data_IF_729121564697
#
_entry.id   IF_729121564697
#
_cell.length_a   1.000
_cell.length_b   1.000
_cell.length_c   1.000
_cell.angle_alpha   90.00
_cell.angle_beta   90.00
_cell.angle_gamma   90.00
#
_symmetry.space_group_name_H-M   'P 1'
#
loop_
_entity.id
_entity.type
_entity.pdbx_description
1 polymer ?
#
# COMPACT_ATOMS: atom_id res chain seq x y z
N UNK A 1 48.47 50.04 -26.04
CA UNK A 1 47.68 48.98 -25.96
C UNK A 1 46.98 48.46 -24.47
N UNK A 2 46.31 48.44 -24.36
CA UNK A 2 45.17 48.10 -23.03
C UNK A 2 44.51 46.85 -23.20
N UNK A 3 44.95 45.80 -22.44
CA UNK A 3 44.73 44.46 -22.28
C UNK A 3 43.39 44.66 -20.98
N UNK A 4 41.73 44.31 -21.62
CA UNK A 4 41.02 44.15 -20.47
C UNK A 4 40.89 42.52 -20.06
N UNK A 5 41.18 42.35 -19.17
CA UNK A 5 40.55 40.83 -18.61
C UNK A 5 39.02 40.87 -18.20
N UNK A 6 38.73 40.14 -18.64
CA UNK A 6 36.73 40.15 -18.00
C UNK A 6 36.86 38.91 -17.23
N UNK A 7 36.40 39.03 -16.13
CA UNK A 7 36.31 37.97 -14.90
C UNK A 7 35.00 37.07 -15.28
N UNK A 8 34.92 36.00 -15.76
CA UNK A 8 34.10 34.74 -15.44
C UNK A 8 33.80 34.80 -13.88
N UNK A 9 32.63 35.35 -13.52
CA UNK A 9 31.28 35.19 -12.41
C UNK A 9 30.82 33.47 -12.34
N UNK A 10 30.92 32.69 -12.02
CA UNK A 10 30.19 31.30 -12.02
C UNK A 10 29.69 31.30 -10.56
N UNK A 11 28.53 31.40 -11.24
CA UNK A 11 27.24 31.74 -10.30
C UNK A 11 26.60 30.22 -10.03
N UNK A 12 27.40 29.51 -8.78
CA UNK A 12 27.29 27.87 -8.44
C UNK A 12 25.82 28.18 -7.91
N UNK A 13 24.96 27.79 -8.75
CA UNK A 13 23.43 26.83 -8.18
C UNK A 13 23.56 25.82 -7.14
N UNK A 14 23.71 25.93 -5.88
CA UNK A 14 23.69 25.03 -4.93
C UNK A 14 22.44 24.62 -4.92
N UNK A 15 21.82 23.35 -5.09
CA UNK A 15 20.82 22.68 -5.00
C UNK A 15 20.97 22.43 -3.42
N UNK A 16 20.25 23.28 -2.82
CA UNK A 16 20.12 23.08 -1.40
C UNK A 16 19.06 21.88 -1.42
N UNK A 17 18.98 20.68 -1.73
CA UNK A 17 18.04 19.32 -0.91
C UNK A 17 17.64 20.19 0.63
N UNK A 18 16.43 20.99 0.75
CA UNK A 18 15.61 20.90 1.64
C UNK A 18 15.22 19.54 2.02
N UNK A 19 16.07 19.19 3.05
CA UNK A 19 15.35 17.74 3.48
C UNK A 19 14.16 18.44 4.64
N UNK A 20 12.81 18.16 4.17
CA UNK A 20 12.00 18.75 4.77
C UNK A 20 11.44 18.37 5.63
N UNK A 21 11.90 19.05 7.21
CA UNK A 21 11.80 18.58 8.66
C UNK A 21 10.11 18.52 8.64
N UNK A 22 10.17 16.95 8.98
CA UNK A 22 8.73 16.45 9.19
C UNK A 22 7.79 17.64 10.22
N UNK A 23 6.65 18.10 9.64
CA UNK A 23 5.97 19.10 10.55
C UNK A 23 6.03 18.33 12.15
N UNK A 24 6.41 19.56 13.12
CA UNK A 24 6.37 18.71 14.44
C UNK A 24 4.99 18.71 15.19
N UNK A 25 4.15 18.85 14.12
CA UNK A 25 2.54 18.49 14.64
C UNK A 25 2.77 17.43 14.52
N UNK A 26 3.11 16.50 13.64
CA UNK A 26 3.09 14.97 13.63
C UNK A 26 3.88 14.22 14.12
N UNK A 27 5.30 14.63 14.99
CA UNK A 27 6.10 14.17 15.65
C UNK A 27 5.26 13.17 16.88
N UNK A 28 4.27 14.15 17.46
CA UNK A 28 3.54 13.57 18.93
C UNK A 28 2.42 12.92 18.20
N UNK A 29 2.07 12.31 16.88
CA UNK A 29 1.46 11.13 16.89
C UNK A 29 2.45 10.03 16.80
N UNK A 30 3.79 9.81 15.69
CA UNK A 30 4.37 8.84 16.08
C UNK A 30 4.92 8.43 17.10
N UNK A 31 5.31 9.51 18.26
CA UNK A 31 5.85 9.06 19.36
C UNK A 31 4.85 8.34 20.26
N UNK A 32 3.70 8.86 20.12
CA UNK A 32 2.14 8.11 20.47
C UNK A 32 2.12 6.49 20.06
N UNK A 33 2.10 6.60 18.65
CA UNK A 33 2.07 5.43 18.00
C UNK A 33 3.40 4.58 17.62
N UNK A 34 4.77 5.08 18.49
CA UNK A 34 5.97 4.25 18.50
C UNK A 34 6.35 4.00 17.21
N UNK A 35 5.88 4.61 15.84
CA UNK A 35 6.61 4.44 14.92
C UNK A 35 6.62 5.39 14.04
N UNK A 36 7.49 5.65 13.07
CA UNK A 36 7.76 6.84 11.98
C UNK A 36 6.31 7.08 10.94
N UNK A 37 5.68 7.26 10.78
CA UNK A 37 4.74 7.79 9.30
C UNK A 37 5.39 8.61 8.22
N UNK A 38 4.43 9.19 7.11
CA UNK A 38 4.62 9.94 6.17
C UNK A 38 4.18 10.84 5.93
N UNK A 39 4.91 11.96 6.03
CA UNK A 39 3.75 13.08 5.53
C UNK A 39 3.01 12.99 3.97
N UNK A 40 1.87 13.69 4.11
CA UNK A 40 1.43 13.37 2.51
C UNK A 40 0.31 14.89 2.25
N UNK A 41 0.35 15.08 1.13
CA UNK A 41 -0.15 16.83 0.43
C UNK A 41 -1.29 16.86 1.61
N UNK A 42 -1.06 17.56 2.81
CA UNK A 42 -2.12 17.99 3.57
C UNK A 42 -2.44 17.18 4.73
N UNK A 43 -1.95 16.25 5.13
CA UNK A 43 -1.66 15.33 6.00
C UNK A 43 -0.98 14.58 6.37
N UNK A 44 -1.12 13.05 6.97
CA UNK A 44 -0.06 12.40 7.25
C UNK A 44 -0.92 10.71 7.28
N UNK A 45 -0.09 10.08 7.38
CA UNK A 45 0.31 8.43 6.88
C UNK A 45 0.80 7.53 7.69
N UNK A 46 0.17 6.57 8.39
CA UNK A 46 1.06 5.75 9.47
C UNK A 46 0.52 3.83 9.34
N UNK A 47 1.48 3.43 8.61
CA UNK A 47 1.40 1.74 8.26
C UNK A 47 1.61 0.91 8.95
N UNK A 48 1.08 0.06 9.75
CA UNK A 48 1.41 -1.09 10.93
C UNK A 48 1.16 -2.53 10.05
N UNK A 49 2.57 -2.98 8.95
CA UNK A 49 2.51 -4.26 8.99
C UNK A 49 2.28 -5.25 9.69
N UNK A 50 1.13 -6.16 9.30
CA UNK A 50 1.18 -7.48 10.36
C UNK A 50 2.01 -8.40 10.28
N UNK A 51 2.98 -8.29 10.48
CA UNK A 51 4.64 -9.41 10.48
C UNK A 51 4.44 -10.39 11.45
N UNK A 52 3.99 -10.39 12.53
CA UNK A 52 3.01 -11.31 13.35
C UNK A 52 1.96 -12.29 12.84
N UNK A 53 1.82 -11.87 11.77
CA UNK A 53 1.30 -13.09 10.61
C UNK A 53 1.75 -14.19 9.88
N UNK A 54 1.93 -15.21 9.60
CA UNK A 54 2.33 -16.33 8.49
C UNK A 54 1.15 -16.46 7.88
N UNK A 55 0.37 -15.39 6.93
CA UNK A 55 -0.49 -15.54 6.20
C UNK A 55 -0.11 -16.65 4.53
N UNK A 56 -0.46 -17.56 4.56
CA UNK A 56 -0.15 -18.29 3.32
C UNK A 56 -1.65 -18.45 2.35
N UNK A 57 -1.34 -18.76 1.20
CA UNK A 57 -2.78 -18.88 0.04
C UNK A 57 -1.79 -20.51 -0.17
N UNK A 58 -2.66 -21.40 -0.49
CA UNK A 58 -2.16 -22.74 -0.78
C UNK A 58 -0.71 -23.19 -0.54
N UNK A 59 -0.49 -22.96 0.89
CA UNK A 59 1.02 -22.70 1.45
C UNK A 59 1.94 -22.02 0.92
N UNK A 60 1.60 -21.34 0.17
CA UNK A 60 2.41 -19.63 0.08
C UNK A 60 2.86 -18.61 0.55
N UNK A 61 3.30 -18.46 1.32
CA UNK A 61 3.98 -17.63 2.51
C UNK A 61 3.05 -15.99 1.94
N UNK A 62 2.60 -15.12 2.33
CA UNK A 62 2.55 -14.00 1.59
C UNK A 62 3.05 -12.73 2.23
N UNK A 63 4.01 -11.86 1.67
CA UNK A 63 4.06 -10.70 1.98
C UNK A 63 2.88 -9.34 3.01
N UNK A 64 3.62 -8.97 3.89
CA UNK A 64 2.47 -8.18 4.89
C UNK A 64 2.30 -6.91 3.68
N UNK A 65 3.06 -6.62 3.64
CA UNK A 65 3.05 -5.26 2.51
C UNK A 65 2.33 -6.04 0.78
N UNK A 66 1.44 -7.13 0.76
CA UNK A 66 1.08 -7.30 0.18
C UNK A 66 -0.99 -6.94 0.06
N UNK A 67 -0.95 -7.22 1.38
CA UNK A 67 -2.29 -7.19 1.86
C UNK A 67 -2.37 -7.06 2.95
N UNK A 68 -1.79 -7.28 4.67
CA UNK A 68 -1.91 -7.25 5.40
C UNK A 68 -0.64 -6.19 6.30
N UNK A 69 -1.91 -4.84 5.81
CA UNK A 69 -0.56 -4.09 6.38
C UNK A 69 -2.40 -2.99 6.90
N UNK A 70 -2.14 -2.96 7.99
CA UNK A 70 -2.97 -1.76 8.92
C UNK A 70 -2.60 -0.31 8.46
N UNK A 71 -3.52 0.58 8.08
CA UNK A 71 -3.24 1.76 7.15
C UNK A 71 -4.24 2.88 8.09
N UNK A 72 -3.55 3.75 8.41
CA UNK A 72 -4.56 5.25 8.90
C UNK A 72 -3.70 6.74 8.86
N UNK A 73 -4.77 7.20 7.80
CA UNK A 73 -4.51 8.56 8.11
C UNK A 73 -5.45 9.91 8.43
N UNK A 74 -4.34 10.66 8.80
CA UNK A 74 -4.79 12.16 9.57
C UNK A 74 -4.64 13.16 8.39
N UNK A 75 -5.86 13.80 8.61
CA UNK A 75 -6.27 14.90 8.02
C UNK A 75 -6.46 15.77 8.81
N UNK A 76 -5.91 17.08 8.66
CA UNK A 76 -6.35 18.32 9.47
C UNK A 76 -7.97 18.77 8.94
N UNK A 77 -8.81 19.45 9.97
CA UNK A 77 -9.95 19.71 9.32
C UNK A 77 -9.67 21.34 9.94
N UNK A 78 -10.95 22.16 9.50
CA UNK A 78 -11.22 23.47 9.95
C UNK A 78 -10.92 23.67 11.73
N UNK A 79 -11.46 22.21 12.47
CA UNK A 79 -11.67 22.32 13.54
C UNK A 79 -11.44 20.47 13.78
N UNK A 80 -10.27 20.66 14.63
CA UNK A 80 -9.68 19.22 14.94
C UNK A 80 -9.36 18.59 13.74
N UNK A 81 -9.23 17.33 13.77
CA UNK A 81 -8.68 16.00 12.76
C UNK A 81 -9.98 15.00 12.23
N UNK A 82 -9.38 14.50 11.20
CA UNK A 82 -10.49 13.13 10.51
C UNK A 82 -9.12 11.97 10.73
N UNK A 83 -9.59 11.20 11.18
CA UNK A 83 -8.69 9.84 10.88
C UNK A 83 -9.68 8.70 10.17
N UNK A 84 -9.29 8.30 9.36
CA UNK A 84 -9.58 7.30 8.60
C UNK A 84 -8.57 6.35 8.14
N UNK A 85 -8.94 4.94 8.19
CA UNK A 85 -8.32 3.73 8.06
C UNK A 85 -8.93 2.12 7.68
N UNK A 86 -7.75 1.87 7.65
CA UNK A 86 -8.20 0.28 7.67
C UNK A 86 -7.34 -0.84 8.52
N UNK A 87 -7.83 -1.67 9.61
CA UNK A 87 -7.40 -2.48 10.57
C UNK A 87 -7.17 -3.46 9.88
N UNK A 88 -6.46 -4.54 10.06
CA UNK A 88 -6.25 -5.73 9.37
C UNK A 88 -5.83 -6.79 10.28
N UNK A 89 -6.64 -7.86 10.98
CA UNK A 89 -7.10 -8.34 11.71
C UNK A 89 -7.17 -10.22 11.76
N UNK A 90 -6.55 -11.16 12.43
CA UNK A 90 -7.70 -12.06 12.09
C UNK A 90 -9.35 -12.32 12.86
N UNK A 91 -9.83 -13.29 11.60
CA UNK A 91 -10.81 -13.50 11.77
C UNK A 91 -11.80 -13.57 13.55
N UNK A 92 -10.96 -14.25 14.53
CA UNK A 92 -10.85 -14.74 15.39
C UNK A 92 -10.68 -13.16 16.09
N UNK A 93 -10.18 -12.64 16.12
CA UNK A 93 -9.83 -10.93 16.59
C UNK A 93 -10.91 -9.93 16.47
N UNK A 94 -12.01 -9.82 15.20
CA UNK A 94 -13.20 -9.00 15.01
C UNK A 94 -13.65 -8.30 15.72
N UNK A 95 -14.40 -9.35 16.72
CA UNK A 95 -15.24 -9.13 17.73
C UNK A 95 -14.73 -7.98 19.22
N UNK A 96 -13.49 -8.71 19.15
CA UNK A 96 -12.85 -8.03 20.30
C UNK A 96 -12.36 -6.55 19.99
N UNK A 97 -11.77 -6.59 19.27
CA UNK A 97 -10.88 -5.25 18.41
C UNK A 97 -12.28 -3.77 18.16
N UNK A 98 -13.42 -4.52 17.23
CA UNK A 98 -14.55 -3.93 17.45
C UNK A 98 -15.14 -3.25 18.29
N UNK A 99 -15.20 -3.82 19.21
CA UNK A 99 -15.48 -3.47 20.58
C UNK A 99 -14.55 -2.17 20.95
N UNK A 100 -13.52 -2.44 20.60
CA UNK A 100 -12.37 -1.84 21.26
C UNK A 100 -12.51 -0.65 20.42
N UNK A 101 -12.40 -0.42 19.47
CA UNK A 101 -12.56 0.64 18.43
C UNK A 101 -13.87 1.15 18.35
N UNK A 102 -15.25 0.94 19.26
CA UNK A 102 -16.56 1.48 19.41
C UNK A 102 -16.33 2.32 20.89
N UNK A 103 -15.75 1.54 21.82
CA UNK A 103 -15.40 2.19 23.33
C UNK A 103 -14.36 3.42 23.30
N UNK A 104 -12.85 3.33 21.91
CA UNK A 104 -12.26 4.31 21.84
C UNK A 104 -13.01 5.61 20.76
N UNK A 105 -14.20 5.48 20.49
CA UNK A 105 -14.81 6.93 19.91
C UNK A 105 -14.40 7.06 18.37
N UNK A 106 -14.30 5.35 17.86
CA UNK A 106 -14.01 5.21 16.18
C UNK A 106 -15.49 4.28 15.86
N UNK A 107 -15.67 4.88 14.51
CA UNK A 107 -16.69 3.97 13.72
C UNK A 107 -16.16 3.34 13.14
N UNK A 108 -16.94 2.19 12.69
CA UNK A 108 -16.38 0.95 11.95
C UNK A 108 -17.63 1.05 11.06
N UNK A 109 -17.07 1.42 9.45
CA UNK A 109 -18.06 1.64 8.66
C UNK A 109 -18.09 0.30 7.73
N UNK A 110 -17.58 -0.41 7.72
CA UNK A 110 -17.17 -1.87 6.73
C UNK A 110 -16.33 -2.98 7.27
N UNK A 111 -16.69 -4.00 6.98
CA UNK A 111 -16.02 -5.12 7.41
C UNK A 111 -15.79 -6.08 6.54
N UNK A 112 -14.61 -6.50 5.94
CA UNK A 112 -14.73 -7.73 4.71
C UNK A 112 -13.38 -8.93 4.76
N UNK A 113 -13.25 -9.90 4.21
CA UNK A 113 -12.31 -10.87 4.68
C UNK A 113 -11.48 -10.54 3.05
N UNK A 114 -10.69 -11.57 3.26
CA UNK A 114 -9.80 -10.79 1.84
C UNK A 114 -9.86 -11.88 0.92
N UNK A 115 -10.76 -13.16 1.00
CA UNK A 115 -11.43 -14.28 0.35
C UNK A 115 -10.66 -14.75 -0.68
N UNK A 116 -9.26 -15.18 -0.24
CA UNK A 116 -8.43 -15.60 -1.62
C UNK A 116 -8.11 -17.06 -0.78
N UNK A 117 -9.06 -18.17 0.17
CA UNK A 117 -8.76 -18.74 0.50
C UNK A 117 -7.02 -19.30 1.95
N UNK A 118 -7.11 -18.12 2.24
CA UNK A 118 -5.70 -17.84 2.58
C UNK A 118 -6.01 -18.38 4.39
N UNK A 119 -4.56 -18.64 4.85
CA UNK A 119 -4.72 -19.35 5.91
C UNK A 119 -3.57 -18.69 6.94
N UNK A 120 -4.25 -17.86 8.01
CA UNK A 120 -5.33 -17.66 8.61
C UNK A 120 -5.97 -16.95 8.04
N UNK A 121 -7.38 -17.23 8.48
CA UNK A 121 -8.22 -15.98 7.58
C UNK A 121 -8.42 -14.85 8.45
N UNK A 122 -8.37 -13.89 7.61
CA UNK A 122 -7.83 -12.07 7.37
C UNK A 122 -8.81 -11.56 7.18
N UNK A 123 -9.33 -10.58 7.87
CA UNK A 123 -9.87 -9.26 7.80
C UNK A 123 -9.57 -8.12 7.71
N UNK A 124 -10.44 -6.81 7.22
CA UNK A 124 -9.95 -5.49 6.92
C UNK A 124 -11.61 -4.85 7.64
N UNK A 125 -11.28 -4.05 8.87
CA UNK A 125 -12.13 -3.25 9.03
C UNK A 125 -11.56 -1.84 9.00
N UNK A 126 -12.94 -1.15 8.34
CA UNK A 126 -12.48 0.31 7.52
C UNK A 126 -13.23 1.33 9.36
N UNK A 127 -12.59 2.34 9.41
CA UNK A 127 -12.43 2.76 10.33
C UNK A 127 -12.32 4.28 10.31
N UNK A 128 -13.63 5.14 11.16
CA UNK A 128 -13.55 6.99 11.04
C UNK A 128 -13.45 7.14 12.45
N UNK A 129 -12.77 8.24 12.43
CA UNK A 129 -12.88 9.11 13.86
C UNK A 129 -12.86 10.65 13.88
N UNK A 130 -13.42 11.14 14.61
CA UNK A 130 -12.76 12.94 14.57
C UNK A 130 -12.56 13.10 16.09
N UNK A 131 -11.53 13.95 16.09
CA UNK A 131 -11.02 14.73 17.45
C UNK A 131 -9.62 15.29 16.91
N UNK A 132 -9.19 15.79 18.17
CA UNK A 132 -7.48 16.22 18.16
C UNK A 132 -6.51 14.92 17.54
N UNK A 133 -5.65 15.52 17.02
CA UNK A 133 -4.77 14.85 16.03
C UNK A 133 -4.26 13.32 17.30
N UNK A 134 -3.90 14.08 18.93
CA UNK A 134 -3.31 13.51 19.76
C UNK A 134 -4.21 12.47 20.43
N UNK A 135 -5.44 12.74 20.70
CA UNK A 135 -6.37 12.18 20.96
C UNK A 135 -6.81 10.76 20.07
N UNK A 136 -6.92 11.18 19.25
CA UNK A 136 -7.10 10.13 17.90
C UNK A 136 -5.73 9.09 17.98
N UNK A 137 -4.50 9.22 18.14
CA UNK A 137 -3.14 8.60 17.97
C UNK A 137 -3.43 7.82 19.00
N UNK A 138 -3.67 8.65 20.65
CA UNK A 138 -4.65 8.02 22.20
C UNK A 138 -5.06 6.91 21.92
N UNK A 139 -5.78 7.26 21.38
CA UNK A 139 -7.18 5.95 20.96
C UNK A 139 -7.16 5.13 20.37
N UNK A 140 -6.17 5.01 19.43
CA UNK A 140 -5.95 3.99 17.94
C UNK A 140 -4.30 3.54 18.87
N UNK A 141 -3.73 4.10 19.44
CA UNK A 141 -2.82 2.99 20.39
C UNK A 141 -3.42 1.75 21.50
N UNK A 142 -4.33 2.37 22.34
CA UNK A 142 -4.70 1.98 23.00
C UNK A 142 -5.38 0.40 22.44
N UNK A 143 -6.19 0.52 20.94
CA UNK A 143 -6.82 -0.41 20.37
C UNK A 143 -5.80 -1.58 19.75
N UNK A 144 -4.41 -0.70 19.63
CA UNK A 144 -3.36 -1.89 18.58
C UNK A 144 -2.72 -2.49 19.63
N UNK A 145 -2.52 -2.02 20.99
CA UNK A 145 -2.01 -2.51 22.10
C UNK A 145 -2.88 -3.84 22.71
N UNK A 146 -4.00 -3.42 22.80
CA UNK A 146 -4.69 -4.18 23.24
C UNK A 146 -5.58 -5.52 22.48
N UNK A 147 -5.19 -5.83 21.34
CA UNK A 147 -5.00 -6.66 20.43
C UNK A 147 -3.51 -6.98 19.86
N UNK A 148 -2.94 -8.14 19.92
CA UNK A 148 -1.72 -8.47 19.26
C UNK A 148 -1.40 -7.42 18.00
N UNK A 149 -1.90 -6.55 17.65
CA UNK A 149 -2.03 -5.98 16.31
C UNK A 149 -0.71 -5.06 16.14
N UNK A 150 0.45 -4.51 17.52
CA UNK A 150 1.53 -3.59 17.27
C UNK A 150 2.67 -4.61 17.82
N UNK A 151 3.60 -4.91 16.76
CA UNK A 151 4.75 -5.58 17.33
C UNK A 151 5.57 -4.48 18.19
N UNK A 152 5.57 -5.12 19.35
CA UNK A 152 6.84 -5.12 20.39
C UNK A 152 8.42 -4.49 19.50
N UNK A 153 8.05 -3.41 19.23
CA UNK A 153 9.72 -2.99 18.68
C UNK A 153 10.58 -3.06 19.84
N UNK A 154 11.31 -4.26 20.07
CA UNK A 154 12.06 -4.95 21.42
C UNK A 154 13.51 -4.60 20.32
N UNK A 155 13.65 -3.36 19.68
CA UNK A 155 14.96 -2.85 19.76
C UNK A 155 15.63 -2.27 20.78
N UNK A 156 16.58 -3.80 21.50
CA UNK A 156 17.35 -2.86 22.57
C UNK A 156 18.48 -2.71 21.69
N UNK A 157 18.83 -1.03 21.84
CA UNK A 157 20.10 -0.39 21.23
C UNK A 157 21.45 -1.08 21.04
N UNK A 158 21.49 -2.11 19.98
CA UNK A 158 22.71 -2.73 19.91
C UNK A 158 23.43 -1.48 19.64
N UNK A 159 24.73 -1.24 20.49
CA UNK A 159 25.74 0.01 20.44
C UNK A 159 26.84 -0.51 19.00
N UNK A 160 26.57 0.02 17.92
CA UNK A 160 27.19 -0.36 17.34
C UNK A 160 28.39 1.08 16.90
N UNK A 161 29.68 -0.09 17.48
CA UNK A 161 31.16 0.59 17.72
C UNK A 161 31.39 0.50 15.88
N UNK A 162 31.56 2.42 15.36
CA UNK A 162 31.92 2.37 14.53
C UNK A 162 33.25 2.25 14.12
N UNK A 163 33.81 1.66 13.74
CA UNK A 163 35.71 1.67 13.36
C UNK A 163 35.59 2.18 11.62
N UNK A 164 35.88 3.37 11.90
CA UNK A 164 36.58 4.34 11.28
C UNK A 164 37.78 3.60 10.90
N UNK A 165 37.75 3.28 9.46
CA UNK A 165 38.51 2.85 8.54
C UNK A 165 38.72 4.05 7.70
N UNK A 166 39.87 4.88 7.68
CA UNK A 166 40.00 6.59 6.37
C UNK A 166 39.36 5.79 4.82
N UNK A 167 39.89 7.19 4.35
CA UNK A 167 39.10 7.45 3.37
C UNK A 167 40.16 6.65 2.10
N UNK A 168 39.74 6.46 1.03
CA UNK A 168 40.39 6.47 -0.87
C UNK A 168 39.49 6.90 -1.49
N UNK A 169 39.42 7.67 -2.54
CA UNK A 169 38.91 8.03 -4.04
C UNK A 169 37.80 7.21 -4.74
N UNK A 170 37.12 8.34 -4.70
CA UNK A 170 35.58 8.14 -5.89
C UNK A 170 36.08 7.93 -7.12
N UNK A 171 35.52 7.11 -7.79
CA UNK A 171 35.14 7.28 -9.32
C UNK A 171 33.59 7.67 -9.67
N UNK A 172 33.86 8.07 -10.63
CA UNK A 172 32.65 8.68 -11.52
C UNK A 172 31.65 8.41 -11.70
N UNK A 173 30.40 9.04 -12.07
CA UNK A 173 29.18 8.81 -12.11
C UNK A 173 28.99 8.34 -13.73
N UNK A 174 28.36 6.72 -13.27
CA UNK A 174 27.56 5.82 -13.95
C UNK A 174 26.34 5.59 -13.99
N UNK A 175 25.61 5.86 -14.53
CA UNK A 175 24.02 5.42 -14.44
C UNK A 175 23.73 3.99 -13.89
N UNK A 176 23.93 3.69 -12.65
CA UNK A 176 23.42 2.42 -12.16
C UNK A 176 22.13 2.64 -12.32
N UNK A 177 21.25 1.67 -12.83
CA UNK A 177 19.96 1.01 -12.94
C UNK A 177 20.18 0.41 -11.74
N UNK A 178 19.22 0.68 -10.58
CA UNK A 178 19.59 0.11 -8.97
C UNK A 178 18.86 -1.43 -9.79
N UNK A 179 19.16 -2.57 -9.93
CA UNK A 179 18.65 -4.10 -9.71
C UNK A 179 18.91 -4.09 -8.52
N UNK A 180 17.10 -4.70 -7.94
CA UNK A 180 17.12 -5.34 -6.84
C UNK A 180 17.22 -6.58 -6.90
N UNK A 181 18.35 -7.20 -6.13
CA UNK A 181 18.49 -8.73 -6.33
C UNK A 181 17.32 -9.40 -5.81
N UNK A 182 16.33 -9.36 -5.90
CA UNK A 182 15.03 -10.48 -5.76
C UNK A 182 13.68 -10.44 -6.82
N UNK A 183 13.79 -9.13 -7.55
CA UNK A 183 12.20 -8.74 -8.14
C UNK A 183 12.77 -8.19 -9.88
N UNK A 184 13.27 -9.15 -10.51
CA UNK A 184 13.20 -9.03 -11.90
C UNK A 184 11.58 -9.13 -12.13
N UNK A 185 10.91 -8.06 -12.34
CA UNK A 185 9.26 -7.20 -12.61
C UNK A 185 9.48 -6.84 -14.11
N UNK A 186 10.35 -7.12 -14.72
CA UNK A 186 10.51 -6.57 -16.12
C UNK A 186 9.10 -6.97 -16.83
N UNK A 187 8.59 -8.09 -17.44
CA UNK A 187 7.70 -8.41 -17.92
C UNK A 187 6.30 -7.60 -17.39
N UNK A 188 6.19 -7.47 -16.15
CA UNK A 188 5.11 -6.50 -15.94
C UNK A 188 5.14 -5.36 -15.95
N UNK A 189 6.47 -4.58 -15.73
CA UNK A 189 6.46 -3.42 -15.76
C UNK A 189 6.53 -3.21 -17.81
N UNK A 190 6.56 -4.01 -18.42
CA UNK A 190 6.79 -3.97 -20.00
C UNK A 190 5.47 -3.79 -20.16
N UNK A 191 4.32 -4.21 -19.35
CA UNK A 191 2.77 -4.35 -19.50
C UNK A 191 2.01 -3.17 -18.86
N UNK A 192 2.04 -2.99 -17.59
CA UNK A 192 1.91 -2.24 -16.74
C UNK A 192 2.72 -0.65 -16.62
N UNK A 193 3.92 -0.81 -17.03
CA UNK A 193 4.54 0.69 -16.57
C UNK A 193 5.27 0.25 -15.42
N UNK A 194 6.46 1.22 -15.17
CA UNK A 194 7.09 1.02 -13.73
C UNK A 194 6.50 1.49 -13.00
N UNK A 195 6.50 0.15 -11.85
CA UNK A 195 6.12 0.38 -10.55
C UNK A 195 7.17 0.63 -9.44
N UNK A 196 6.69 0.76 -8.51
CA UNK A 196 7.45 1.17 -7.24
C UNK A 196 7.60 -0.57 -6.39
N UNK A 197 8.79 -1.11 -5.93
CA UNK A 197 9.41 -1.98 -5.10
C UNK A 197 9.58 -1.84 -3.77
N UNK A 198 8.31 -2.38 -2.81
CA UNK A 198 8.61 -2.53 -1.47
C UNK A 198 8.79 -3.71 -1.01
N UNK A 199 9.95 -4.06 -0.55
CA UNK A 199 10.19 -5.27 -0.46
C UNK A 199 10.72 -6.57 -1.32
N UNK A 200 9.32 -7.29 -1.27
CA UNK A 200 9.47 -8.21 -2.36
C UNK A 200 7.94 -7.82 -2.75
N UNK A 201 7.20 -7.15 -2.83
CA UNK A 201 6.03 -6.59 -3.11
C UNK A 201 6.07 -5.49 -4.76
N UNK A 202 5.31 -5.65 -5.57
CA UNK A 202 5.61 -4.77 -6.72
C UNK A 202 4.48 -3.71 -6.49
N UNK A 203 4.33 -2.25 -6.12
CA UNK A 203 3.17 -1.61 -5.97
C UNK A 203 2.73 -0.40 -7.27
N UNK A 204 1.75 -0.21 -7.55
CA UNK A 204 1.01 0.33 -8.79
C UNK A 204 0.23 1.11 -7.89
N UNK A 205 0.34 2.70 -7.99
CA UNK A 205 -0.59 3.54 -7.29
C UNK A 205 -1.07 4.64 -8.36
N UNK A 206 -2.94 4.48 -8.78
CA UNK A 206 -3.23 5.23 -9.93
C UNK A 206 -4.03 5.93 -9.18
N UNK A 207 -3.68 7.10 -8.45
CA UNK A 207 -4.81 8.60 -8.26
C UNK A 207 -6.01 8.93 -8.83
N UNK A 208 -6.88 8.86 -8.41
CA UNK A 208 -8.43 9.29 -9.07
C UNK A 208 -7.83 10.36 -8.93
N UNK A 209 -8.38 10.95 -10.26
CA UNK A 209 -7.71 12.64 -10.64
C UNK A 209 -8.59 14.05 -10.27
N UNK A 210 -10.22 13.67 -10.40
CA UNK A 210 -11.12 14.26 -9.30
C UNK A 210 -11.29 14.10 -8.04
N UNK A 211 -11.42 15.34 -7.34
CA UNK A 211 -12.58 15.19 -5.94
C UNK A 211 -13.28 14.74 -5.85
N UNK A 212 -13.01 13.46 -4.63
CA UNK A 212 -14.41 12.98 -4.50
C UNK A 212 -14.47 13.58 -2.84
N UNK A 213 -15.96 13.42 -2.67
CA UNK A 213 -16.53 14.18 -1.26
C UNK A 213 -17.33 13.14 -0.64
N UNK A 214 -17.45 13.13 0.88
CA UNK A 214 -18.62 12.06 1.04
C UNK A 214 -18.85 12.94 2.53
N UNK A 215 -20.07 12.89 2.16
CA UNK A 215 -21.12 14.06 3.53
C UNK A 215 -20.26 15.22 3.17
N UNK A 216 -19.95 16.02 1.89
CA UNK A 216 -19.56 17.35 2.11
C UNK A 216 -18.21 17.45 3.07
N UNK A 217 -17.01 16.27 2.98
CA UNK A 217 -15.85 16.25 3.04
C UNK A 217 -15.23 15.55 2.03
N UNK A 218 -14.49 16.45 1.31
CA UNK A 218 -13.40 16.23 0.30
C UNK A 218 -12.42 14.94 1.13
N UNK A 219 -12.39 14.11 0.48
CA UNK A 219 -11.20 13.24 0.51
C UNK A 219 -10.15 12.90 -0.69
N UNK A 220 -8.79 12.99 -0.23
CA UNK A 220 -7.63 13.38 -1.34
C UNK A 220 -7.69 12.25 -1.18
N UNK A 221 -7.00 11.78 -2.66
CA UNK A 221 -6.33 10.39 -3.58
C UNK A 221 -6.01 10.15 -2.14
N UNK A 222 -4.68 10.25 -1.50
CA UNK A 222 -3.96 9.54 -0.42
C UNK A 222 -4.80 8.90 0.53
N UNK A 223 -5.69 9.20 0.78
CA UNK A 223 -6.85 8.72 1.94
C UNK A 223 -7.65 7.15 1.42
N UNK A 224 -6.68 6.67 0.76
CA UNK A 224 -7.40 5.73 -0.24
C UNK A 224 -8.15 5.69 -1.12
N UNK A 225 -8.26 6.90 -1.58
CA UNK A 225 -9.20 6.50 -2.70
C UNK A 225 -8.23 6.73 -3.66
N UNK A 226 -7.71 5.63 -4.59
CA UNK A 226 -6.64 5.39 -5.50
C UNK A 226 -7.29 3.94 -6.01
N UNK A 227 -6.84 3.65 -7.08
CA UNK A 227 -6.47 1.84 -7.55
C UNK A 227 -4.94 1.89 -6.86
N UNK A 228 -4.99 0.73 -6.23
CA UNK A 228 -3.77 0.16 -5.85
C UNK A 228 -3.68 -1.06 -6.07
N UNK A 229 -2.86 -1.69 -6.74
CA UNK A 229 -2.38 -3.68 -7.29
C UNK A 229 -1.19 -3.58 -6.92
N UNK A 230 -0.60 -4.71 -6.05
CA UNK A 230 0.35 -5.33 -5.39
C UNK A 230 0.83 -6.65 -6.01
N UNK A 231 1.66 -6.80 -6.68
CA UNK A 231 2.34 -7.87 -6.79
C UNK A 231 3.50 -8.70 -5.91
N UNK A 232 3.25 -10.04 -6.01
CA UNK A 232 4.13 -10.75 -5.15
C UNK A 232 4.48 -11.66 -5.92
N UNK A 233 5.87 -12.43 -6.05
CA UNK A 233 6.18 -13.07 -6.93
C UNK A 233 6.24 -14.10 -5.81
N UNK A 234 5.83 -15.40 -6.64
CA UNK A 234 5.54 -16.80 -5.79
C UNK A 234 6.80 -18.00 -6.07
N UNK A 235 7.75 -18.60 -5.36
CA UNK A 235 8.70 -19.22 -5.95
C UNK A 235 8.25 -20.69 -6.87
N UNK A 236 8.76 -20.37 -7.72
CA UNK A 236 8.72 -21.70 -8.59
C UNK A 236 8.43 -22.51 -8.40
N UNK A 237 7.59 -23.72 -8.56
CA UNK A 237 7.58 -25.55 -8.16
C UNK A 237 6.31 -25.38 -7.09
N UNK A 238 5.33 -24.73 -7.43
CA UNK A 238 3.81 -25.37 -6.59
C UNK A 238 3.47 -26.67 -7.09
N UNK A 239 3.62 -27.92 -6.65
CA UNK A 239 4.20 -29.34 -6.67
C UNK A 239 2.74 -29.68 -6.15
N UNK A 240 1.86 -30.14 -7.48
CA UNK A 240 1.31 -31.89 -7.60
C UNK A 240 0.46 -31.90 -7.21
N UNK A 241 -0.31 -31.20 -6.08
CA UNK A 241 -1.19 -32.04 -4.42
C UNK A 241 -2.78 -31.40 -4.72
N UNK A 242 -3.61 -30.24 -5.67
CA UNK A 242 -4.58 -29.73 -5.35
C UNK A 242 -5.08 -29.19 -6.85
N UNK A 243 -5.72 -29.99 -7.37
CA UNK A 243 -6.89 -29.94 -9.03
C UNK A 243 -6.86 -28.79 -9.95
N UNK A 244 -6.18 -27.67 -9.34
CA UNK A 244 -6.27 -25.92 -9.67
C UNK A 244 -5.11 -26.21 -11.26
N UNK A 245 -3.84 -26.94 -10.61
CA UNK A 245 -2.60 -27.24 -11.37
C UNK A 245 -2.90 -27.98 -12.31
N UNK A 246 -3.77 -28.98 -12.31
CA UNK A 246 -3.86 -29.74 -13.52
C UNK A 246 -3.78 -28.85 -15.04
N UNK A 247 -4.56 -27.78 -15.14
CA UNK A 247 -4.55 -27.25 -16.56
C UNK A 247 -3.09 -26.66 -17.09
N UNK A 248 -2.00 -26.59 -16.20
CA UNK A 248 -0.80 -26.38 -16.57
C UNK A 248 0.29 -27.64 -17.22
N UNK A 249 -0.49 -28.60 -17.78
CA UNK A 249 0.59 -29.91 -17.72
C UNK A 249 0.62 -29.77 -19.62
N UNK A 250 0.96 -29.36 -20.02
CA UNK A 250 1.64 -29.11 -21.59
C UNK A 250 2.78 -28.46 -21.72
N UNK A 251 3.85 -28.89 -21.34
CA UNK A 251 4.96 -28.89 -22.14
C UNK A 251 5.93 -27.55 -22.46
N UNK A 252 5.11 -26.45 -21.66
CA UNK A 252 5.68 -24.95 -21.41
C UNK A 252 6.59 -24.65 -20.13
N UNK A 253 8.11 -23.72 -20.49
CA UNK A 253 8.52 -23.65 -19.51
C UNK A 253 7.56 -22.82 -18.45
N UNK A 254 8.40 -23.44 -17.28
CA UNK A 254 7.57 -22.88 -16.06
C UNK A 254 7.29 -21.62 -16.40
N UNK A 255 5.93 -20.92 -16.14
CA UNK A 255 5.72 -19.98 -16.34
C UNK A 255 6.33 -18.96 -14.82
N UNK A 256 6.01 -17.98 -14.64
CA UNK A 256 6.70 -17.26 -13.35
C UNK A 256 5.36 -16.52 -12.66
N UNK A 257 4.83 -17.30 -11.93
CA UNK A 257 3.87 -17.24 -10.96
C UNK A 257 3.62 -15.66 -9.76
N UNK A 258 2.24 -15.07 -9.94
CA UNK A 258 2.47 -13.82 -9.07
C UNK A 258 1.22 -13.92 -8.01
N UNK A 259 1.39 -13.92 -6.82
CA UNK A 259 -0.11 -13.75 -6.27
C UNK A 259 -0.13 -11.80 -6.51
N UNK A 260 -1.47 -11.18 -6.65
CA UNK A 260 -1.92 -10.14 -6.80
C UNK A 260 -2.65 -9.77 -5.68
N UNK A 261 -2.86 -8.50 -4.92
CA UNK A 261 -4.01 -7.90 -4.13
C UNK A 261 -4.37 -6.65 -4.34
N UNK A 262 -5.42 -6.08 -4.81
CA UNK A 262 -5.57 -4.81 -4.97
C UNK A 262 -6.89 -4.24 -4.42
N UNK A 263 -6.93 -3.13 -4.80
CA UNK A 263 -7.98 -1.83 -4.52
C UNK A 263 -8.55 -1.35 -6.32
N UNK A 264 -9.59 -1.03 -6.41
CA UNK A 264 -9.61 -0.72 -7.96
C UNK A 264 -11.03 0.05 -7.45
N UNK A 265 -10.72 1.18 -7.45
CA UNK A 265 -11.87 2.71 -7.59
C UNK A 265 -12.10 3.22 -8.72
N UNK A 266 -13.15 3.15 -8.86
CA UNK A 266 -14.42 3.03 -10.18
C UNK A 266 -15.02 3.93 -10.17
N UNK A 267 -15.79 4.09 -10.77
CA UNK A 267 -17.62 4.51 -11.35
C UNK A 267 -18.57 3.40 -11.29
N UNK A 268 -19.38 3.08 -10.57
CA UNK A 268 -20.71 2.40 -10.74
C UNK A 268 -21.02 1.82 -11.68
N UNK A 269 -20.73 2.46 -13.21
CA UNK A 269 -20.99 2.06 -14.63
C UNK A 269 -20.10 1.77 -15.13
N UNK A 270 -18.69 1.41 -14.64
CA UNK A 270 -17.90 0.87 -14.88
C UNK A 270 -17.65 -0.76 -14.16
N UNK A 271 -18.52 -0.68 -13.13
CA UNK A 271 -18.15 -2.16 -12.66
C UNK A 271 -18.24 -3.56 -13.02
N UNK A 272 -19.36 -3.25 -13.56
CA UNK A 272 -19.96 -4.65 -14.35
C UNK A 272 -18.54 -5.01 -15.28
N UNK A 273 -18.29 -4.22 -16.40
CA UNK A 273 -17.59 -4.68 -17.15
C UNK A 273 -16.60 -5.14 -16.43
N UNK A 274 -15.73 -3.91 -15.60
CA UNK A 274 -14.71 -4.63 -14.72
C UNK A 274 -14.33 -5.56 -13.88
N UNK A 275 -15.70 -6.03 -13.05
CA UNK A 275 -16.03 -7.61 -12.86
C UNK A 275 -15.93 -8.60 -13.53
N UNK A 276 -16.38 -8.60 -14.92
CA UNK A 276 -16.04 -9.04 -16.16
C UNK A 276 -14.75 -9.75 -16.51
N UNK A 277 -14.12 -8.41 -16.26
CA UNK A 277 -12.90 -8.64 -17.17
C UNK A 277 -11.97 -9.58 -16.16
N UNK A 278 -12.16 -9.17 -14.74
CA UNK A 278 -11.40 -9.82 -13.33
C UNK A 278 -11.58 -11.24 -13.44
N UNK A 279 -12.92 -11.67 -14.00
CA UNK A 279 -13.30 -13.24 -13.73
C UNK A 279 -13.06 -13.92 -15.06
N UNK A 280 -13.09 -13.07 -15.95
CA UNK A 280 -11.71 -13.87 -16.88
C UNK A 280 -10.53 -13.91 -16.76
N UNK A 281 -9.63 -13.37 -16.06
CA UNK A 281 -8.67 -13.44 -15.47
C UNK A 281 -8.53 -13.78 -14.16
N UNK A 282 -8.71 -14.77 -13.76
CA UNK A 282 -9.26 -15.63 -12.90
C UNK A 282 -8.97 -14.75 -11.67
N UNK A 283 -9.20 -13.45 -11.59
CA UNK A 283 -8.74 -12.45 -10.20
C UNK A 283 -9.96 -12.52 -9.61
N UNK A 284 -10.40 -12.91 -8.43
CA UNK A 284 -11.37 -13.03 -7.48
C UNK A 284 -11.83 -11.13 -7.26
N UNK A 285 -12.86 -10.74 -7.12
CA UNK A 285 -13.80 -9.88 -5.89
C UNK A 285 -13.98 -10.23 -4.99
N UNK A 286 -13.01 -9.97 -3.82
CA UNK A 286 -13.16 -9.95 -2.76
C UNK A 286 -14.47 -9.74 -1.89
N UNK A 287 -14.29 -8.65 -2.06
CA UNK A 287 -15.65 -7.53 -1.69
C UNK A 287 -15.82 -5.82 -2.56
N UNK A 288 -17.01 -5.83 -2.82
CA UNK A 288 -17.85 -4.43 -3.20
C UNK A 288 -18.26 -3.26 -2.29
N UNK A 289 -17.89 -2.49 -2.80
CA UNK A 289 -17.55 -1.62 -1.80
C UNK A 289 -18.33 -0.09 -2.55
N UNK A 290 -20.11 0.19 -2.03
CA UNK A 290 -20.59 1.26 -3.07
C UNK A 290 -20.43 2.52 -2.01
N UNK A 291 -19.74 3.79 -2.55
CA UNK A 291 -19.09 4.64 -1.60
C UNK A 291 -20.42 5.42 -1.46
N UNK A 292 -21.04 6.34 -0.39
CA UNK A 292 -22.09 7.36 -0.29
C UNK A 292 -21.27 8.69 -0.94
N UNK A 293 -20.38 8.62 -2.04
CA UNK A 293 -19.53 9.96 -2.03
C UNK A 293 -20.14 10.73 -3.45
N UNK A 294 -19.43 11.67 -3.50
CA UNK A 294 -20.18 12.86 -4.92
C UNK A 294 -18.21 13.09 -5.63
N UNK A 295 -18.37 12.68 -7.14
CA UNK A 295 -18.95 12.01 -7.44
C UNK A 295 -19.70 10.16 -6.61
N UNK A 296 -20.54 9.64 -7.19
CA UNK A 296 -20.64 8.18 -6.46
C UNK A 296 -19.05 7.63 -7.25
N UNK A 297 -18.79 6.43 -6.42
CA UNK A 297 -17.71 5.85 -6.88
C UNK A 297 -18.06 4.30 -6.03
N UNK A 298 -17.24 3.33 -6.59
CA UNK A 298 -17.12 1.35 -5.66
C UNK A 298 -15.68 1.46 -5.76
N UNK A 299 -15.56 0.36 -4.79
CA UNK A 299 -14.31 0.29 -4.53
C UNK A 299 -14.47 -0.98 -4.70
N UNK A 300 -13.86 -1.95 -5.47
CA UNK A 300 -13.62 -3.39 -5.85
C UNK A 300 -12.06 -3.86 -5.24
N UNK A 301 -12.54 -4.57 -3.61
CA UNK A 301 -10.97 -5.61 -3.30
C UNK A 301 -11.03 -6.39 -4.06
N UNK A 302 -9.89 -6.69 -4.79
CA UNK A 302 -9.63 -7.77 -5.51
C UNK A 302 -8.12 -8.61 -5.19
N UNK A 303 -8.16 -10.02 -5.25
CA UNK A 303 -7.04 -10.76 -5.26
C UNK A 303 -7.21 -11.78 -6.21
N UNK A 304 -5.98 -12.41 -6.34
CA UNK A 304 -5.50 -13.54 -7.58
C UNK A 304 -4.09 -14.02 -7.86
N UNK A 305 -4.11 -15.21 -8.28
CA UNK A 305 -2.72 -15.69 -8.19
C UNK A 305 -2.88 -16.62 -9.49
N UNK A 306 -2.01 -16.36 -10.42
CA UNK A 306 -1.63 -16.75 -11.61
C UNK A 306 -0.66 -16.17 -12.48
N UNK A 307 -0.41 -16.78 -13.81
CA UNK A 307 0.88 -16.15 -14.25
C UNK A 307 1.08 -15.04 -15.01
N UNK A 308 2.34 -14.18 -14.11
CA UNK A 308 2.45 -12.81 -13.46
C UNK A 308 2.24 -11.85 -15.11
N UNK A 309 2.08 -12.57 -16.25
CA UNK A 309 2.04 -11.39 -17.61
C UNK A 309 0.99 -11.43 -17.87
N UNK A 310 -0.32 -12.93 -17.28
CA UNK A 310 -1.31 -12.84 -17.96
C UNK A 310 -2.40 -11.94 -16.69
N UNK A 311 -1.99 -11.96 -15.60
CA UNK A 311 -2.17 -11.17 -14.34
C UNK A 311 -2.09 -9.44 -14.63
N UNK A 312 -1.17 -9.39 -15.16
CA UNK A 312 -0.51 -7.40 -15.87
C UNK A 312 -1.21 -7.38 -17.06
N UNK A 313 -1.50 -8.33 -17.95
CA UNK A 313 -2.53 -8.30 -19.11
C UNK A 313 -4.16 -8.01 -18.68
N UNK A 314 -4.69 -8.83 -17.79
CA UNK A 314 -5.65 -8.64 -16.75
C UNK A 314 -6.14 -7.46 -16.78
N UNK A 315 -5.04 -6.99 -15.84
CA UNK A 315 -5.11 -5.62 -14.99
C UNK A 315 -5.05 -4.38 -15.71
N UNK A 316 -4.02 -4.56 -16.88
CA UNK A 316 -3.88 -3.69 -17.62
C UNK A 316 -5.20 -3.16 -18.53
N UNK A 317 -5.93 -4.45 -18.61
CA UNK A 317 -7.68 -3.97 -19.80
C UNK A 317 -8.65 -3.16 -18.43
N UNK A 318 -8.31 -3.86 -17.54
CA UNK A 318 -8.96 -3.03 -16.08
C UNK A 318 -9.04 -1.73 -16.02
N UNK A 319 -7.38 -1.29 -16.12
CA UNK A 319 -6.70 -0.05 -15.64
C UNK A 319 -7.45 0.83 -17.33
N UNK A 320 -7.30 0.67 -18.11
CA UNK A 320 -7.88 1.17 -19.22
C UNK A 320 -9.35 0.87 -19.45
N UNK A 321 -10.12 0.51 -18.50
CA UNK A 321 -11.62 0.85 -18.70
C UNK A 321 -12.02 1.90 -17.29
N UNK A 322 -10.94 1.79 -16.48
CA UNK A 322 -11.24 2.70 -15.21
C UNK A 322 -10.77 3.98 -15.85
N UNK A 323 -9.51 4.50 -16.23
CA UNK A 323 -9.15 5.48 -17.31
C UNK A 323 -10.14 6.25 -17.98
N UNK A 324 -11.40 5.37 -18.90
CA UNK A 324 -12.08 6.10 -19.63
C UNK A 324 -12.79 7.16 -18.55
N UNK A 325 -13.72 6.85 -17.30
CA UNK A 325 -13.97 7.24 -16.56
C UNK A 325 -13.10 8.93 -16.34
N UNK A 326 -12.08 8.72 -15.63
CA UNK A 326 -11.07 10.23 -15.96
C UNK A 326 -10.78 11.11 -16.28
N UNK A 327 -11.31 11.16 -18.10
CA UNK A 327 -11.28 11.99 -18.67
C UNK A 327 -12.34 12.74 -18.80
#
# INVERSE_FOLDING_TARGET
MKITLWGIVIVGWGCAYSAALADPAWRSVEKILGRPGTEQAGGFRIDFPRTDLNVTIEGIPLEPALAFTSRFYFKPLVKGTLLAGEVVLLDQEERQVTAQLKANGFQVSQVHGFQMDESPRIKTLHIVGRGSRVNLAMALNRVLSAAPLKEETSEKPQKTTVVLTSATEAPAAGKTKASSPEGDWERVEAILGPGKVEGKVLLYEDPFERNISEKGLEIPAWMGMETILRFQKVPGVLGQKNGFWNFFKMGKKPEKIAAVAGQLLLTPVRAEAVEETLAANQVKVAFRYDLESSPRMVILYVGGLGPEEALAEGFKRVLDQIRLDQK
#
